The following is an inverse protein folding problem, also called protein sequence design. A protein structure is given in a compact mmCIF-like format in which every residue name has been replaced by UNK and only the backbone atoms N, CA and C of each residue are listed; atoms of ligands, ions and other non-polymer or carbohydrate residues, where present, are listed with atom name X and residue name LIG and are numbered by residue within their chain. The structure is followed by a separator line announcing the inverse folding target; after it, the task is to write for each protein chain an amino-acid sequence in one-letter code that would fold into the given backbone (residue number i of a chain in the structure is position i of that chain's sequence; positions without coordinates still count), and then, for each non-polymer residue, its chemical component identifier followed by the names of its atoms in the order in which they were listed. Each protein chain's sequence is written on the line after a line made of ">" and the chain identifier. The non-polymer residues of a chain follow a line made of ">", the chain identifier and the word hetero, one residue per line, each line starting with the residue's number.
data_IF_297674599608
#
_entry.id   IF_297674599608
#
_cell.length_a   1.000
_cell.length_b   1.000
_cell.length_c   1.000
_cell.angle_alpha   90.00
_cell.angle_beta   90.00
_cell.angle_gamma   90.00
#
_symmetry.space_group_name_H-M   'P 1'
#
loop_
_entity.id
_entity.type
_entity.pdbx_description
1 polymer ?
#
# COMPACT_ATOMS: atom_id res chain seq x y z
N UNK A 1 -29.87 9.47 0.76
CA UNK A 1 -29.59 11.15 0.08
C UNK A 1 -29.55 11.20 -1.00
N UNK A 2 -30.06 12.27 -1.86
CA UNK A 2 -29.95 12.39 -2.87
C UNK A 2 -29.45 12.25 -4.29
N UNK A 3 -29.58 11.64 -5.18
CA UNK A 3 -28.62 11.70 -6.45
C UNK A 3 -28.57 12.81 -6.83
N UNK A 4 -29.20 13.90 -6.65
CA UNK A 4 -29.28 15.10 -7.23
C UNK A 4 -28.08 16.01 -7.32
N UNK A 5 -26.60 15.67 -6.16
CA UNK A 5 -25.94 16.77 -6.17
C UNK A 5 -24.42 15.68 -7.13
N UNK A 6 -24.77 14.56 -7.88
CA UNK A 6 -24.34 13.87 -9.04
C UNK A 6 -24.40 14.68 -10.42
N UNK A 7 -22.96 14.88 -11.26
CA UNK A 7 -23.74 16.13 -12.01
C UNK A 7 -22.67 15.32 -13.56
N UNK A 8 -23.11 15.25 -14.44
CA UNK A 8 -23.15 15.37 -15.67
C UNK A 8 -21.91 16.54 -16.37
N UNK A 9 -20.96 16.03 -16.30
CA UNK A 9 -20.03 16.91 -17.45
C UNK A 9 -19.19 16.58 -18.59
N UNK A 10 -19.78 17.98 -19.66
CA UNK A 10 -18.87 17.33 -20.91
C UNK A 10 -17.66 18.30 -20.80
N UNK A 11 -16.41 17.73 -21.62
CA UNK A 11 -15.14 18.05 -22.04
C UNK A 11 -15.26 17.75 -23.73
N UNK A 12 -15.02 18.84 -24.27
CA UNK A 12 -14.31 18.76 -25.91
C UNK A 12 -12.88 18.56 -26.21
N UNK A 13 -12.66 17.99 -27.04
CA UNK A 13 -11.29 17.09 -27.12
C UNK A 13 -10.28 17.86 -26.73
N UNK A 14 -9.10 17.49 -26.07
CA UNK A 14 -8.41 19.02 -25.75
C UNK A 14 -8.41 19.75 -24.60
N UNK A 15 -9.49 19.50 -23.82
CA UNK A 15 -9.71 20.21 -22.61
C UNK A 15 -8.63 19.51 -21.49
N UNK A 16 -8.41 20.22 -21.13
CA UNK A 16 -7.94 19.72 -19.12
C UNK A 16 -8.95 19.52 -18.25
N UNK A 17 -8.87 18.51 -17.97
CA UNK A 17 -10.15 18.02 -16.86
C UNK A 17 -9.16 17.67 -15.25
N UNK A 18 -8.19 17.15 -15.51
CA UNK A 18 -7.51 17.57 -14.24
C UNK A 18 -6.33 18.10 -13.98
N UNK A 19 -5.78 18.93 -13.08
CA UNK A 19 -4.12 19.56 -13.57
C UNK A 19 -3.41 19.43 -13.00
N UNK A 20 -2.11 18.20 -12.51
CA UNK A 20 -1.60 18.10 -11.94
C UNK A 20 -0.94 18.96 -10.56
N UNK A 21 -1.09 18.40 -8.97
CA UNK A 21 -0.96 19.38 -8.45
C UNK A 21 -1.85 20.26 -8.04
N UNK A 22 -2.85 19.89 -8.76
CA UNK A 22 -4.46 20.85 -8.36
C UNK A 22 -5.21 20.36 -7.16
N UNK A 23 -5.54 20.94 -6.13
CA UNK A 23 -6.17 20.83 -5.02
C UNK A 23 -7.60 20.28 -5.69
N UNK A 24 -7.73 18.44 -5.14
CA UNK A 24 -8.82 18.20 -5.38
C UNK A 24 -10.21 18.29 -4.27
N UNK A 25 -11.23 19.33 -4.66
CA UNK A 25 -12.28 19.59 -3.88
C UNK A 25 -13.30 18.08 -3.11
N UNK A 26 -12.73 16.93 -3.41
CA UNK A 26 -13.53 16.12 -2.83
C UNK A 26 -14.37 15.76 -3.89
N UNK A 27 -13.92 15.01 -4.85
CA UNK A 27 -15.06 14.78 -6.36
C UNK A 27 -14.14 13.31 -7.09
N UNK A 28 -14.60 12.47 -7.20
CA UNK A 28 -14.02 11.53 -8.15
C UNK A 28 -15.06 11.26 -9.65
N UNK A 29 -14.02 11.06 -10.23
CA UNK A 29 -15.37 11.17 -11.87
C UNK A 29 -15.01 9.27 -12.66
N UNK A 30 -16.17 9.41 -13.10
CA UNK A 30 -16.55 8.19 -14.17
C UNK A 30 -16.76 8.59 -15.32
N UNK A 31 -15.76 7.73 -16.47
CA UNK A 31 -16.17 8.33 -17.56
C UNK A 31 -17.24 7.62 -18.33
N UNK A 32 -18.27 8.13 -18.40
CA UNK A 32 -19.71 7.61 -19.18
C UNK A 32 -18.91 7.45 -20.92
N UNK A 33 -18.75 8.41 -21.29
CA UNK A 33 -18.43 8.12 -22.90
C UNK A 33 -16.99 8.75 -23.78
N UNK A 34 -16.75 8.68 -23.84
CA UNK A 34 -14.87 9.13 -25.09
C UNK A 34 -13.79 8.95 -23.93
N UNK A 35 -12.83 9.12 -24.58
CA UNK A 35 -11.54 8.90 -23.97
C UNK A 35 -10.64 10.06 -23.29
N UNK A 36 -10.21 9.59 -21.69
CA UNK A 36 -9.27 10.41 -21.13
C UNK A 36 -7.96 10.27 -21.40
N UNK A 37 -7.10 10.39 -21.37
CA UNK A 37 -5.93 11.02 -21.57
C UNK A 37 -4.84 11.13 -20.26
N UNK A 38 -3.93 10.52 -20.16
CA UNK A 38 -2.70 10.94 -18.65
C UNK A 38 -1.57 11.54 -19.43
N UNK A 39 -1.75 12.88 -19.18
CA UNK A 39 -0.07 13.10 -19.37
C UNK A 39 1.23 12.71 -19.58
N UNK A 40 1.72 12.02 -20.78
CA UNK A 40 2.77 11.80 -20.81
C UNK A 40 4.53 12.01 -20.84
N UNK A 41 4.47 13.16 -21.00
CA UNK A 41 5.25 14.05 -20.88
C UNK A 41 6.13 14.34 -19.37
N UNK A 42 5.30 14.23 -18.98
CA UNK A 42 4.99 14.02 -17.10
C UNK A 42 5.29 12.69 -16.13
N UNK A 43 4.84 11.71 -17.41
CA UNK A 43 4.65 10.49 -16.73
C UNK A 43 6.30 10.13 -16.24
N UNK A 44 6.51 10.15 -14.90
CA UNK A 44 7.84 9.49 -14.22
C UNK A 44 7.14 7.92 -14.64
N UNK A 45 8.20 7.21 -15.10
CA UNK A 45 7.63 5.95 -15.43
C UNK A 45 7.22 4.46 -14.87
N UNK A 46 6.30 5.36 -14.00
CA UNK A 46 5.77 4.25 -12.80
C UNK A 46 4.17 4.20 -12.96
N UNK A 47 3.47 5.43 -14.10
CA UNK A 47 2.17 4.90 -13.71
C UNK A 47 2.15 4.33 -15.17
N UNK A 48 1.27 2.94 -15.02
CA UNK A 48 0.59 1.92 -15.74
C UNK A 48 -0.52 2.38 -17.24
N UNK A 49 -1.39 3.11 -16.11
CA UNK A 49 -2.57 3.31 -17.26
C UNK A 49 -2.45 4.58 -18.02
N UNK A 50 -2.50 5.01 -19.07
CA UNK A 50 -1.83 5.80 -20.10
C UNK A 50 -3.16 6.48 -20.33
N UNK A 51 -4.51 5.89 -20.42
CA UNK A 51 -6.03 6.54 -20.90
C UNK A 51 -6.88 5.74 -19.46
N UNK A 52 -7.69 6.29 -19.35
CA UNK A 52 -9.09 6.10 -19.07
C UNK A 52 -10.35 5.91 -19.88
N UNK A 53 -11.00 4.60 -19.96
CA UNK A 53 -11.85 4.44 -21.00
C UNK A 53 -13.34 4.95 -20.40
N UNK A 54 -14.53 4.11 -20.97
CA UNK A 54 -16.26 4.14 -20.54
C UNK A 54 -16.65 3.13 -19.49
N UNK A 55 -16.45 3.62 -17.44
CA UNK A 55 -16.82 2.97 -16.93
C UNK A 55 -15.66 2.87 -16.15
N UNK A 56 -13.97 3.74 -16.56
CA UNK A 56 -13.36 3.82 -15.94
C UNK A 56 -13.50 4.99 -14.86
N UNK A 57 -12.77 4.97 -13.66
CA UNK A 57 -12.68 5.87 -12.86
C UNK A 57 -11.19 6.53 -12.06
N UNK A 58 -11.24 8.19 -11.72
CA UNK A 58 -10.35 8.87 -11.62
C UNK A 58 -10.69 9.47 -10.71
N UNK A 59 -9.67 10.19 -9.94
CA UNK A 59 -9.71 11.60 -8.87
C UNK A 59 -9.95 10.60 -7.18
N UNK A 60 -10.10 9.36 -7.12
CA UNK A 60 -10.57 8.59 -6.22
C UNK A 60 -9.64 8.53 -4.80
N UNK A 61 -8.26 8.54 -5.50
CA UNK A 61 -7.48 8.49 -4.49
C UNK A 61 -6.91 9.64 -4.05
N UNK A 62 -6.60 10.86 -4.85
CA UNK A 62 -6.64 12.26 -4.81
C UNK A 62 -7.64 12.43 -3.28
N UNK A 63 -9.18 12.46 -3.60
CA UNK A 63 -10.37 12.94 -2.79
C UNK A 63 -10.45 12.12 -1.65
N UNK A 64 -9.62 10.50 -1.37
CA UNK A 64 -9.97 9.62 -0.22
C UNK A 64 -8.93 10.15 0.52
N UNK A 65 -7.13 10.46 -0.09
CA UNK A 65 -5.91 10.96 0.72
C UNK A 65 -6.09 12.24 0.92
N UNK A 66 -7.13 13.12 0.65
CA UNK A 66 -7.08 14.54 0.31
C UNK A 66 -5.82 15.27 0.24
N UNK A 67 -5.43 14.57 -1.01
CA UNK A 67 -3.62 15.14 -1.56
C UNK A 67 -4.20 15.61 -3.15
N UNK A 68 -3.36 16.42 -3.67
CA UNK A 68 -3.30 17.17 -4.99
C UNK A 68 -3.51 15.60 -5.67
N UNK A 69 -3.85 16.08 -6.69
CA UNK A 69 -3.98 15.00 -8.39
C UNK A 69 -2.19 14.73 -8.52
N UNK A 70 -2.36 13.69 -8.70
CA UNK A 70 -0.95 12.96 -9.06
C UNK A 70 -0.66 13.14 -10.15
N UNK A 71 -1.56 13.60 -11.48
CA UNK A 71 -1.90 13.35 -12.91
C UNK A 71 -2.51 14.31 -13.39
N UNK A 72 -2.02 15.40 -14.50
CA UNK A 72 -2.92 15.99 -15.60
C UNK A 72 -3.57 14.93 -16.25
N UNK A 73 -4.78 15.19 -16.66
CA UNK A 73 -5.78 14.46 -17.58
C UNK A 73 -6.17 15.50 -18.47
N UNK A 74 -6.20 14.86 -19.31
CA UNK A 74 -7.31 15.83 -20.71
C UNK A 74 -8.33 14.87 -21.65
N UNK A 75 -8.85 15.14 -22.11
CA UNK A 75 -9.98 14.93 -23.07
C UNK A 75 -9.44 14.46 -24.54
N UNK A 76 -8.91 13.14 -24.62
CA UNK A 76 -8.27 12.78 -25.96
C UNK A 76 -9.50 12.53 -26.94
N UNK A 77 -11.06 12.79 -26.82
CA UNK A 77 -12.36 12.95 -27.68
C UNK A 77 -13.40 13.72 -26.82
N UNK A 78 -13.74 14.14 -27.40
CA UNK A 78 -15.01 14.44 -26.38
C UNK A 78 -15.46 13.94 -25.41
N UNK A 79 -15.31 13.99 -23.99
CA UNK A 79 -15.86 13.04 -23.09
C UNK A 79 -16.84 13.49 -22.10
N UNK A 80 -17.88 12.62 -21.43
CA UNK A 80 -18.70 12.78 -20.69
C UNK A 80 -18.65 12.63 -19.73
N UNK A 81 -18.37 12.72 -18.54
CA UNK A 81 -18.11 12.61 -17.12
C UNK A 81 -19.16 12.50 -16.27
N UNK A 82 -19.46 11.60 -15.37
CA UNK A 82 -20.34 11.72 -14.13
C UNK A 82 -19.27 12.15 -12.55
N UNK A 83 -19.40 13.39 -12.17
CA UNK A 83 -19.03 13.81 -11.27
C UNK A 83 -19.80 13.79 -9.47
N UNK A 84 -18.64 12.62 -9.07
CA UNK A 84 -19.52 12.49 -7.46
C UNK A 84 -18.98 13.29 -6.35
N UNK A 85 -19.45 13.49 -5.04
CA UNK A 85 -18.46 13.74 -4.24
C UNK A 85 -18.28 12.70 -3.46
N UNK A 86 -16.73 12.94 -2.89
CA UNK A 86 -16.62 11.62 -2.10
C UNK A 86 -17.47 11.08 -0.78
N UNK A 87 -18.05 11.93 -0.12
CA UNK A 87 -18.83 11.67 0.59
C UNK A 87 -20.06 10.61 0.29
N UNK A 88 -19.98 10.66 -0.79
CA UNK A 88 -21.08 9.75 -1.71
C UNK A 88 -20.95 8.42 -2.05
N UNK A 89 -19.55 7.94 -1.63
CA UNK A 89 -19.02 7.42 -2.05
C UNK A 89 -19.41 5.71 -1.73
N UNK A 90 -19.41 5.59 0.14
CA UNK A 90 -20.22 4.71 0.43
C UNK A 90 -21.83 4.17 -0.34
N UNK A 91 -22.92 5.05 -0.72
CA UNK A 91 -24.49 5.31 -0.96
C UNK A 91 -24.58 4.62 -2.32
N UNK A 92 -23.47 5.40 -3.13
CA UNK A 92 -23.04 5.35 -4.47
C UNK A 92 -22.77 3.95 -4.67
N UNK A 93 -21.49 3.60 -4.43
CA UNK A 93 -20.95 1.87 -4.22
C UNK A 93 -22.05 0.80 -3.89
N UNK A 94 -22.87 1.00 -2.87
CA UNK A 94 -24.27 0.43 -2.75
C UNK A 94 -25.37 -0.14 -3.84
N UNK A 95 -25.48 0.99 -4.33
CA UNK A 95 -26.41 1.06 -5.54
C UNK A 95 -25.98 0.44 -6.47
N UNK A 96 -24.35 0.14 -6.85
CA UNK A 96 -23.56 -0.26 -8.16
C UNK A 96 -22.46 -1.08 -8.06
N UNK A 97 -22.73 -2.26 -7.46
CA UNK A 97 -22.29 -3.44 -7.13
C UNK A 97 -21.30 -3.72 -8.46
N UNK A 98 -21.90 -3.38 -9.41
CA UNK A 98 -20.52 -3.93 -10.31
C UNK A 98 -19.85 -2.79 -10.48
N UNK A 99 -20.00 -1.82 -10.41
CA UNK A 99 -19.01 -0.70 -10.57
C UNK A 99 -18.41 -0.35 -9.55
N UNK A 100 -18.38 -1.17 -8.64
CA UNK A 100 -17.75 -0.58 -7.36
C UNK A 100 -16.64 -1.89 -7.73
N UNK A 101 -17.11 -2.96 -8.08
CA UNK A 101 -15.86 -3.93 -8.56
C UNK A 101 -14.77 -3.76 -9.11
N UNK A 102 -15.69 -2.75 -10.29
CA UNK A 102 -14.66 -2.26 -11.30
C UNK A 102 -13.64 -1.40 -11.29
N UNK A 103 -14.13 -0.76 -10.09
CA UNK A 103 -13.14 0.38 -9.53
C UNK A 103 -12.23 -0.26 -8.83
N UNK A 104 -12.59 -1.12 -7.92
CA UNK A 104 -11.43 -2.00 -7.41
C UNK A 104 -10.27 -2.94 -7.57
N UNK A 105 -11.34 -3.25 -8.85
CA UNK A 105 -10.58 -3.99 -9.73
C UNK A 105 -8.78 -3.38 -10.56
N UNK A 106 -9.35 -1.70 -10.86
CA UNK A 106 -8.67 -0.78 -11.28
C UNK A 106 -7.88 -0.53 -10.21
N UNK A 107 -7.82 0.13 -8.80
CA UNK A 107 -6.99 -0.06 -8.17
C UNK A 107 -6.13 -0.62 -7.67
N UNK A 108 -6.70 -2.25 -7.43
CA UNK A 108 -5.70 -3.60 -7.05
C UNK A 108 -4.63 -3.63 -8.36
N UNK A 109 -4.69 -3.58 -9.32
CA UNK A 109 -4.36 -3.58 -10.24
C UNK A 109 -3.27 -2.19 -10.47
N UNK A 110 -3.74 -0.74 -10.46
CA UNK A 110 -2.48 0.05 -10.16
C UNK A 110 -1.52 -0.05 -8.91
N UNK A 111 -2.13 -0.67 -7.69
CA UNK A 111 -1.09 -0.84 -6.49
C UNK A 111 -0.39 -1.85 -6.46
N UNK A 112 -0.89 -2.93 -7.75
CA UNK A 112 0.10 -4.23 -7.86
C UNK A 112 1.32 -3.80 -8.65
N UNK A 113 1.22 -2.83 -9.91
CA UNK A 113 2.22 -1.87 -10.52
C UNK A 113 3.09 -1.46 -9.74
N UNK A 114 2.41 -0.49 -9.15
CA UNK A 114 3.36 0.69 -8.23
C UNK A 114 4.44 -0.20 -7.18
N UNK A 115 4.17 -1.64 -6.72
CA UNK A 115 4.66 -2.16 -6.01
C UNK A 115 5.59 -3.31 -6.32
N UNK A 116 5.08 -3.74 -7.99
CA UNK A 116 6.42 -4.55 -8.60
C UNK A 116 7.50 -3.62 -9.20
N UNK A 117 6.92 -2.30 -9.19
CA UNK A 117 8.08 -0.94 -9.65
C UNK A 117 8.95 -0.58 -8.00
N UNK A 118 8.46 -0.82 -6.80
CA UNK A 118 9.18 -0.39 -5.76
C UNK A 118 9.95 -1.65 -5.43
N UNK A 119 9.43 -2.64 -5.34
CA UNK A 119 10.42 -3.96 -5.15
C UNK A 119 11.82 -3.44 -6.18
N UNK A 120 12.34 -2.70 -7.04
CA UNK A 120 13.53 -2.31 -7.08
C UNK A 120 14.39 -3.49 -7.16
N UNK A 121 13.56 -4.79 -7.96
CA UNK A 121 14.34 -5.94 -8.17
C UNK A 121 14.93 -5.99 -9.33
N UNK A 122 16.11 -5.30 -9.73
CA UNK A 122 16.90 -6.01 -10.77
C UNK A 122 16.51 -7.49 -11.57
N UNK A 123 15.89 -8.58 -10.80
CA UNK A 123 15.68 -9.58 -11.33
C UNK A 123 14.25 -9.45 -11.57
N UNK A 124 13.81 -10.21 -12.74
CA UNK A 124 12.18 -10.25 -13.27
C UNK A 124 11.85 -11.48 -12.43
N UNK A 125 12.17 -12.41 -11.57
CA UNK A 125 11.83 -13.24 -10.83
C UNK A 125 11.29 -12.80 -9.29
N UNK A 126 12.15 -11.78 -8.77
CA UNK A 126 11.54 -10.95 -7.56
C UNK A 126 10.23 -10.20 -7.91
N UNK A 127 9.47 -9.73 -9.16
CA UNK A 127 8.45 -9.24 -9.34
C UNK A 127 7.52 -10.24 -9.87
N UNK A 128 7.70 -11.55 -9.75
CA UNK A 128 6.27 -12.92 -10.01
C UNK A 128 6.24 -13.37 -8.53
N UNK A 129 4.96 -13.21 -8.86
CA UNK A 129 3.80 -13.83 -7.64
C UNK A 129 3.14 -15.34 -7.91
N UNK A 130 3.68 -16.05 -7.81
CA UNK A 130 3.53 -17.50 -8.25
C UNK A 130 3.65 -18.71 -6.72
N UNK A 131 2.83 -19.53 -6.71
CA UNK A 131 2.69 -20.33 -5.66
C UNK A 131 4.01 -21.08 -5.65
N UNK A 132 5.17 -21.59 -6.59
CA UNK A 132 6.26 -22.01 -5.84
C UNK A 132 6.93 -20.90 -5.74
N UNK A 133 6.81 -19.90 -5.89
CA UNK A 133 7.75 -19.26 -4.69
C UNK A 133 7.88 -18.91 -3.11
N UNK A 134 6.47 -19.64 -2.88
CA UNK A 134 6.48 -20.27 -1.80
C UNK A 134 7.59 -20.78 -1.19
N UNK A 135 8.03 -21.86 -1.93
CA UNK A 135 9.57 -22.86 -1.56
C UNK A 135 10.85 -21.85 -1.42
N UNK A 136 10.69 -20.86 -2.19
CA UNK A 136 11.81 -20.31 -2.52
C UNK A 136 11.93 -18.78 -0.95
N UNK A 137 10.63 -18.41 -0.59
CA UNK A 137 10.43 -18.05 0.19
C UNK A 137 10.66 -18.87 1.66
N UNK A 138 10.32 -19.94 1.76
CA UNK A 138 10.73 -20.70 2.96
C UNK A 138 12.06 -20.67 3.23
N UNK A 139 12.93 -21.03 1.52
CA UNK A 139 14.17 -21.13 2.19
C UNK A 139 15.20 -20.00 2.78
N UNK A 140 14.84 -18.60 1.95
CA UNK A 140 14.88 -17.23 2.57
C UNK A 140 14.44 -17.35 3.83
N UNK A 141 13.26 -17.49 4.50
CA UNK A 141 12.70 -17.49 5.99
C UNK A 141 13.52 -18.56 6.62
N UNK A 142 15.12 -19.53 6.58
CA UNK A 142 15.53 -20.44 6.95
C UNK A 142 16.52 -19.90 6.89
N UNK A 143 17.27 -19.06 6.21
CA UNK A 143 18.64 -18.26 6.48
C UNK A 143 18.43 -17.26 7.03
N UNK A 144 17.01 -16.73 7.64
CA UNK A 144 16.77 -15.50 8.32
C UNK A 144 17.00 -16.22 9.77
N UNK A 145 16.49 -17.09 10.01
CA UNK A 145 16.23 -18.05 11.52
C UNK A 145 14.99 -18.14 11.54
N UNK A 146 13.56 -18.16 10.79
CA UNK A 146 12.72 -17.60 11.12
C UNK A 146 11.90 -19.17 10.42
N UNK A 147 11.67 -20.12 11.69
CA UNK A 147 11.37 -21.22 10.98
C UNK A 147 9.77 -21.76 11.21
N UNK A 148 9.07 -20.82 11.91
CA UNK A 148 7.58 -20.15 11.71
C UNK A 148 7.36 -19.69 10.50
N UNK A 149 7.71 -18.76 10.11
CA UNK A 149 7.43 -18.36 8.88
C UNK A 149 8.03 -19.28 7.47
N UNK A 150 8.76 -19.95 7.88
CA UNK A 150 9.35 -21.24 6.48
C UNK A 150 8.13 -22.40 6.36
N UNK A 151 7.68 -22.78 7.40
CA UNK A 151 6.83 -23.73 7.74
C UNK A 151 5.50 -23.14 7.00
N UNK A 152 4.89 -21.84 7.78
CA UNK A 152 3.72 -21.60 7.29
C UNK A 152 3.70 -21.59 5.16
N UNK A 153 4.60 -21.43 5.19
CA UNK A 153 5.16 -20.72 3.56
C UNK A 153 5.18 -22.25 2.89
N UNK A 154 5.70 -23.33 3.51
CA UNK A 154 5.59 -24.76 2.99
C UNK A 154 4.10 -25.15 2.96
N UNK A 155 3.49 -25.01 4.34
CA UNK A 155 2.22 -25.84 4.38
C UNK A 155 1.10 -25.37 3.52
N UNK A 156 1.75 -23.98 2.97
CA UNK A 156 0.50 -23.33 2.21
C UNK A 156 0.65 -23.41 0.86
N UNK A 157 2.01 -24.32 0.33
CA UNK A 157 2.76 -24.51 -0.97
C UNK A 157 1.49 -26.24 -1.17
N UNK A 158 1.91 -26.68 0.08
CA UNK A 158 1.04 -28.24 0.14
C UNK A 158 -0.27 -27.87 -0.42
N UNK A 159 -1.22 -27.19 0.36
CA UNK A 159 -2.72 -26.78 0.38
C UNK A 159 -3.09 -26.64 -1.41
N UNK A 160 -1.73 -25.64 -2.06
CA UNK A 160 -2.29 -25.16 -3.00
C UNK A 160 -1.67 -26.70 -4.66
N UNK A 161 -0.79 -26.86 -3.71
CA UNK A 161 -0.50 -28.13 -4.90
C UNK A 161 -1.12 -29.43 -4.81
N UNK A 162 -2.31 -29.97 -3.32
CA UNK A 162 -2.78 -30.69 -3.34
C UNK A 162 -4.59 -30.38 -4.14
N UNK A 163 -4.75 -29.21 -4.11
CA UNK A 163 -5.93 -27.96 -4.81
C UNK A 163 -5.49 -27.91 -6.52
N UNK A 164 -4.74 -28.60 -6.60
CA UNK A 164 -4.58 -28.13 -8.60
C UNK A 164 -3.47 -29.41 -9.30
N UNK A 165 -3.78 -30.59 -8.42
CA UNK A 165 -3.28 -31.82 -8.65
C UNK A 165 -1.64 -31.65 -9.23
N UNK A 166 -0.98 -30.91 -8.80
CA UNK A 166 0.74 -30.76 -9.12
C UNK A 166 1.47 -31.85 -8.53
N UNK A 167 2.79 -32.11 -8.78
CA UNK A 167 3.54 -33.04 -8.21
C UNK A 167 4.90 -31.91 -7.92
N UNK A 168 5.06 -31.18 -8.99
CA UNK A 168 6.09 -30.17 -9.19
C UNK A 168 6.33 -29.60 -7.65
N UNK A 169 7.58 -29.42 -7.62
CA UNK A 169 8.50 -29.48 -6.28
C UNK A 169 7.80 -29.72 -4.65
N UNK A 170 6.59 -30.76 -4.73
CA UNK A 170 6.51 -31.12 -3.27
C UNK A 170 7.31 -32.07 -2.84
N UNK A 171 7.57 -33.03 -3.30
CA UNK A 171 9.28 -33.51 -2.73
C UNK A 171 9.93 -32.99 -1.91
N UNK A 172 10.35 -31.61 -2.62
CA UNK A 172 11.58 -30.69 -1.71
C UNK A 172 10.65 -29.94 -0.87
N UNK A 173 9.31 -29.23 -1.34
CA UNK A 173 8.19 -28.86 0.04
C UNK A 173 8.35 -29.93 1.84
N UNK A 174 8.00 -30.93 1.01
CA UNK A 174 7.84 -32.34 2.57
C UNK A 174 9.34 -32.41 2.86
N UNK A 175 10.65 -32.63 2.18
CA UNK A 175 11.98 -32.46 2.29
C UNK A 175 12.11 -31.19 3.76
N UNK A 176 11.89 -30.12 2.43
CA UNK A 176 12.49 -28.84 3.49
C UNK A 176 11.58 -29.11 4.79
N UNK A 177 10.29 -29.03 5.27
CA UNK A 177 9.05 -29.36 6.04
C UNK A 177 9.93 -30.35 6.93
N UNK A 178 10.68 -31.67 6.82
CA UNK A 178 10.96 -32.36 7.72
C UNK A 178 12.10 -31.91 8.45
N UNK A 179 13.06 -31.03 7.55
CA UNK A 179 14.37 -30.53 8.34
C UNK A 179 13.95 -29.58 9.56
N UNK A 180 12.89 -28.34 9.07
CA UNK A 180 12.39 -27.45 10.05
C UNK A 180 12.31 -28.51 11.41
N UNK A 181 12.76 -27.69 12.44
CA UNK A 181 12.21 -28.11 14.09
C UNK A 181 11.30 -27.00 14.35
N UNK A 182 10.20 -26.82 14.07
CA UNK A 182 9.38 -26.41 13.66
C UNK A 182 7.82 -26.98 13.23
N UNK A 183 6.54 -26.83 14.79
CA UNK A 183 5.57 -27.84 14.55
C UNK A 183 5.03 -26.66 14.07
N UNK A 184 4.91 -25.35 13.60
CA UNK A 184 3.97 -24.23 13.32
C UNK A 184 3.38 -24.90 12.10
N UNK A 185 2.10 -24.64 12.53
CA UNK A 185 0.94 -24.42 11.02
C UNK A 185 0.38 -23.23 10.85
N UNK A 186 -0.24 -23.06 9.86
CA UNK A 186 -1.18 -21.93 9.66
C UNK A 186 -2.21 -21.69 10.59
N UNK A 187 -2.38 -20.59 11.24
CA UNK A 187 -3.74 -20.52 12.09
C UNK A 187 -4.70 -21.10 11.97
N UNK A 188 -5.65 -21.92 12.33
CA UNK A 188 -6.89 -22.46 12.10
C UNK A 188 -7.84 -21.65 12.66
N UNK A 189 -8.19 -20.69 12.12
CA UNK A 189 -9.58 -20.00 11.97
C UNK A 189 -11.05 -20.73 12.83
N UNK A 190 -10.99 -20.71 13.97
CA UNK A 190 -12.54 -21.22 14.03
C UNK A 190 -14.08 -20.52 13.95
N UNK A 191 -13.43 -19.36 13.93
CA UNK A 191 -14.70 -17.98 14.31
C UNK A 191 -14.13 -16.84 13.14
N UNK A 192 -14.83 -15.50 12.87
CA UNK A 192 -14.75 -14.23 11.98
C UNK A 192 -13.79 -13.83 12.88
N UNK A 193 -13.57 -13.60 14.44
CA UNK A 193 -13.09 -12.63 14.86
C UNK A 193 -11.72 -13.35 16.11
N UNK A 194 -10.49 -13.52 15.62
CA UNK A 194 -9.51 -13.99 16.72
C UNK A 194 -8.57 -12.68 17.92
N UNK A 195 -8.49 -13.34 18.39
CA UNK A 195 -7.55 -12.81 19.36
C UNK A 195 -5.88 -13.12 19.07
N UNK A 196 -4.92 -12.94 18.90
CA UNK A 196 -3.36 -13.54 18.14
C UNK A 196 -2.44 -12.93 19.14
N UNK A 197 -1.61 -13.81 19.36
CA UNK A 197 -0.47 -13.28 20.32
C UNK A 197 0.47 -12.75 19.24
N UNK A 198 1.57 -11.90 19.39
CA UNK A 198 3.09 -11.33 18.81
C UNK A 198 3.13 -11.91 18.04
N UNK A 199 3.96 -12.37 16.80
CA UNK A 199 4.46 -13.25 16.15
C UNK A 199 3.55 -13.65 15.10
N UNK A 200 2.00 -14.16 15.12
CA UNK A 200 0.93 -15.20 14.68
C UNK A 200 1.49 -14.43 12.88
N UNK A 201 1.05 -15.44 12.32
CA UNK A 201 1.31 -15.37 10.79
C UNK A 201 -0.34 -15.28 10.38
N UNK A 202 -0.50 -14.44 9.78
CA UNK A 202 -1.68 -14.44 9.14
C UNK A 202 -1.88 -15.17 7.84
N UNK A 203 -0.81 -14.68 7.00
CA UNK A 203 -0.50 -15.31 5.71
C UNK A 203 1.26 -14.81 5.20
N UNK A 204 1.44 -15.58 4.22
CA UNK A 204 3.01 -14.97 3.58
C UNK A 204 2.88 -14.79 2.13
N UNK A 205 3.65 -13.81 1.53
CA UNK A 205 3.53 -13.56 0.58
C UNK A 205 3.71 -14.78 -0.68
N UNK A 206 3.06 -14.70 -1.98
CA UNK A 206 2.50 -15.66 -2.67
C UNK A 206 1.90 -16.73 -2.27
N UNK A 207 1.25 -16.67 -1.16
CA UNK A 207 0.31 -17.26 -0.63
C UNK A 207 -1.19 -16.94 -1.78
N UNK A 208 -2.15 -18.46 -2.01
CA UNK A 208 -3.07 -18.20 -2.43
C UNK A 208 -4.55 -18.11 -1.72
N UNK A 209 -4.62 -17.84 -0.42
CA UNK A 209 -5.54 -17.22 0.37
C UNK A 209 -6.30 -16.20 -0.12
N UNK A 210 -7.77 -16.17 -0.32
CA UNK A 210 -8.07 -14.57 -0.51
C UNK A 210 -8.77 -14.05 0.66
N UNK A 211 -8.71 -14.52 1.93
CA UNK A 211 -9.24 -13.59 3.03
C UNK A 211 -8.96 -12.08 3.22
N UNK A 212 -9.60 -11.20 3.59
CA UNK A 212 -9.58 -9.99 4.11
C UNK A 212 -9.61 -9.75 5.92
N UNK A 213 -8.18 -8.93 6.28
CA UNK A 213 -8.23 -8.62 7.42
C UNK A 213 -8.54 -7.15 7.78
N UNK A 214 -9.10 -6.93 9.03
CA UNK A 214 -8.95 -6.29 9.49
C UNK A 214 -8.76 -5.97 10.93
N UNK A 215 -7.59 -5.16 11.29
CA UNK A 215 -7.16 -4.91 12.42
C UNK A 215 -8.10 -4.29 13.81
N UNK A 216 -8.86 -5.46 14.66
CA UNK A 216 -9.79 -4.58 15.82
C UNK A 216 -8.84 -3.73 16.70
N UNK A 217 -7.85 -4.78 17.62
CA UNK A 217 -6.87 -4.13 18.25
C UNK A 217 -5.33 -4.61 17.85
N UNK A 218 -4.22 -3.97 18.33
CA UNK A 218 -3.22 -4.13 18.11
C UNK A 218 -2.71 -3.56 16.81
N UNK A 219 -1.16 -4.34 16.32
CA UNK A 219 -0.90 -4.00 15.03
C UNK A 219 -0.08 -5.53 14.32
N UNK A 220 -0.19 -5.13 13.23
CA UNK A 220 -0.04 -6.04 12.29
C UNK A 220 1.43 -4.82 10.83
N UNK A 221 2.30 -6.01 11.09
CA UNK A 221 3.33 -5.59 10.12
C UNK A 221 3.16 -6.33 8.85
N UNK A 222 3.31 -5.57 7.60
CA UNK A 222 3.61 -6.31 5.87
C UNK A 222 4.71 -5.91 5.74
N UNK A 223 5.54 -7.30 5.32
CA UNK A 223 6.54 -7.31 4.86
C UNK A 223 6.73 -8.51 3.18
N UNK A 224 7.34 -7.49 2.73
CA UNK A 224 8.35 -8.78 1.48
C UNK A 224 9.82 -9.06 1.57
N UNK A 225 9.84 -10.03 0.56
CA UNK A 225 11.23 -10.85 0.17
C UNK A 225 12.08 -9.99 -0.86
N UNK A 226 12.33 -8.89 -0.88
CA UNK A 226 13.50 -8.13 -1.59
C UNK A 226 15.14 -8.48 -1.82
N UNK A 227 15.04 -9.40 -2.39
CA UNK A 227 16.82 -9.40 -2.75
C UNK A 227 17.20 -10.46 -1.84
N UNK A 228 16.36 -11.39 -1.10
CA UNK A 228 16.84 -12.10 -0.07
C UNK A 228 16.81 -11.36 1.59
N UNK A 229 16.46 -9.91 1.44
CA UNK A 229 16.01 -9.44 2.42
C UNK A 229 14.48 -8.85 2.95
N UNK A 230 14.08 -8.60 4.31
CA UNK A 230 13.18 -8.33 4.29
C UNK A 230 12.92 -7.28 4.28
N UNK A 231 11.68 -6.45 3.70
CA UNK A 231 11.62 -5.22 3.48
C UNK A 231 9.88 -4.75 3.79
N UNK A 232 9.93 -4.23 5.14
CA UNK A 232 9.13 -3.84 5.52
C UNK A 232 8.54 -2.47 4.45
N UNK A 233 6.66 -2.63 4.14
CA UNK A 233 5.79 -2.36 3.34
C UNK A 233 4.97 -0.95 4.38
N UNK A 234 4.60 -2.00 5.38
CA UNK A 234 3.84 -1.15 6.24
C UNK A 234 3.15 -1.77 7.50
N UNK A 235 3.44 -0.83 8.54
CA UNK A 235 2.44 -1.16 9.78
C UNK A 235 1.00 -0.83 10.42
N UNK A 236 0.50 -1.71 10.43
CA UNK A 236 -1.22 -1.63 10.11
C UNK A 236 -1.57 -1.69 11.62
N UNK A 237 -2.61 -1.01 11.94
CA UNK A 237 -2.99 -0.68 13.50
C UNK A 237 -4.51 -0.72 13.35
N UNK A 238 -5.23 -0.35 14.55
CA UNK A 238 -6.64 -0.29 14.57
C UNK A 238 -7.97 0.30 13.30
N UNK A 239 -8.57 -0.56 13.22
CA UNK A 239 -9.30 -0.15 11.88
C UNK A 239 -8.94 -0.43 10.40
N UNK A 240 -7.77 -0.74 9.72
CA UNK A 240 -6.88 -0.78 8.79
C UNK A 240 -7.18 -1.91 8.13
N UNK A 241 -7.40 -2.44 6.88
CA UNK A 241 -8.35 -3.32 6.33
C UNK A 241 -6.75 -3.82 5.39
N UNK A 242 -6.23 -5.33 5.24
CA UNK A 242 -5.31 -5.61 4.93
C UNK A 242 -5.80 -7.17 3.95
N UNK A 243 -5.34 -7.55 3.23
CA UNK A 243 -5.02 -8.52 2.27
C UNK A 243 -6.32 -8.50 1.01
N UNK A 244 -7.22 -7.44 0.92
CA UNK A 244 -7.68 -6.74 -0.31
C UNK A 244 -7.71 -7.25 -1.82
N UNK A 245 -6.30 -6.80 -1.93
CA UNK A 245 -5.91 -7.41 -3.22
C UNK A 245 -5.63 -8.64 -3.99
N UNK A 246 -5.64 -9.66 -3.14
CA UNK A 246 -5.57 -11.11 -3.16
C UNK A 246 -6.88 -11.50 -3.50
N UNK A 247 -8.05 -11.13 -3.05
CA UNK A 247 -9.20 -11.60 -3.42
C UNK A 247 -9.60 -10.63 -4.82
N UNK A 248 -9.47 -9.20 -4.99
CA UNK A 248 -10.44 -8.15 -5.74
C UNK A 248 -9.75 -8.79 -7.30
N UNK A 249 -8.42 -9.33 -6.60
CA UNK A 249 -7.95 -10.14 -8.40
C UNK A 249 -7.83 -11.19 -8.59
N UNK A 250 -7.85 -12.21 -7.39
CA UNK A 250 -8.14 -13.57 -7.61
C UNK A 250 -7.19 -13.69 -7.93
N UNK A 251 -5.81 -13.20 -6.94
CA UNK A 251 -4.13 -13.50 -7.59
C UNK A 251 -3.28 -13.29 -6.47
N UNK A 252 -2.14 -14.51 -6.34
CA UNK A 252 -1.63 -14.10 -5.05
C UNK A 252 -1.27 -12.89 -4.21
N UNK A 253 -0.61 -13.18 -3.00
CA UNK A 253 -0.78 -12.26 -1.83
C UNK A 253 0.98 -11.76 -2.23
N UNK A 254 1.02 -10.36 -2.51
CA UNK A 254 1.88 -9.13 -2.73
C UNK A 254 3.15 -9.41 -1.43
N UNK A 255 2.59 -9.83 -0.54
CA UNK A 255 3.45 -9.22 1.05
C UNK A 255 2.94 -10.41 1.70
N UNK A 256 3.51 -10.75 2.99
CA UNK A 256 3.38 -11.58 4.17
C UNK A 256 3.08 -10.50 5.52
N UNK A 257 2.21 -10.81 6.10
CA UNK A 257 1.60 -10.14 7.17
C UNK A 257 1.76 -10.79 8.39
N UNK A 258 2.38 -10.25 9.47
CA UNK A 258 2.49 -10.97 11.32
C UNK A 258 2.25 -10.18 12.22
N UNK A 259 1.78 -10.32 12.92
CA UNK A 259 1.11 -9.77 14.12
C UNK A 259 2.88 -9.11 14.72
N UNK A 260 2.64 -7.48 14.97
CA UNK A 260 3.92 -7.40 16.00
C UNK A 260 3.73 -7.58 17.32
N UNK A 261 2.27 -7.19 17.59
CA UNK A 261 1.76 -7.27 19.07
C UNK A 261 0.60 -7.75 19.36
N UNK A 262 0.40 -8.38 20.32
CA UNK A 262 -1.02 -9.27 20.82
C UNK A 262 -2.22 -8.72 19.78
N UNK A 263 -2.59 -8.81 19.16
CA UNK A 263 -4.00 -8.10 18.13
C UNK A 263 -5.31 -8.97 18.62
N UNK A 264 -6.12 -8.35 17.43
CA UNK A 264 -7.59 -8.52 17.72
C UNK A 264 -7.63 -8.23 16.15
N UNK A 265 -8.41 -9.67 15.68
CA UNK A 265 -8.44 -9.64 14.03
C UNK A 265 -10.15 -9.68 13.76
N UNK A 266 -10.29 -9.66 12.52
CA UNK A 266 -11.66 -9.51 12.40
C UNK A 266 -11.21 -10.68 10.78
N UNK A 267 -11.32 -11.87 10.58
CA UNK A 267 -11.21 -12.14 8.91
C UNK A 267 -13.16 -12.59 8.14
N UNK A 268 -12.72 -11.51 7.16
CA UNK A 268 -13.66 -11.72 6.24
C UNK A 268 -13.41 -12.34 5.13
N UNK A 269 -14.16 -13.49 4.62
CA UNK A 269 -13.97 -14.01 3.68
C UNK A 269 -14.67 -13.57 2.28
N UNK A 270 -14.33 -13.92 1.15
CA UNK A 270 -14.85 -13.55 -0.47
C UNK A 270 -16.28 -13.52 0.02
N UNK A 271 -16.98 -14.32 0.30
CA UNK A 271 -18.73 -14.64 0.49
C UNK A 271 -19.52 -13.54 1.30
N UNK A 272 -18.37 -13.19 2.15
CA UNK A 272 -19.23 -12.55 3.53
C UNK A 272 -18.92 -10.98 2.78
N UNK A 273 -18.34 -10.24 1.86
CA UNK A 273 -17.53 -8.81 2.14
C UNK A 273 -19.42 -8.40 1.72
N UNK A 274 -19.81 -8.95 0.59
CA UNK A 274 -21.47 -8.27 -0.29
C UNK A 274 -22.66 -8.46 0.46
N UNK A 275 -22.69 -9.43 1.50
CA UNK A 275 -23.57 -10.16 1.67
C UNK A 275 -24.00 -9.65 3.06
N UNK A 276 -22.60 -9.43 4.05
CA UNK A 276 -22.64 -9.32 5.46
C UNK A 276 -22.30 -8.25 5.95
N UNK A 277 -21.46 -7.64 5.18
CA UNK A 277 -20.51 -6.34 5.98
C UNK A 277 -21.04 -4.87 5.43
N UNK A 278 -21.53 -4.38 6.03
CA UNK A 278 -22.11 -3.31 6.03
C UNK A 278 -21.45 -2.18 5.27
N UNK A 279 -21.89 -1.22 4.18
CA UNK A 279 -21.22 0.12 4.05
C UNK A 279 -20.44 0.54 4.44
N UNK A 280 -19.90 0.42 5.25
CA UNK A 280 -18.48 0.92 6.38
C UNK A 280 -17.43 0.12 5.90
N UNK A 281 -17.20 -1.14 5.26
CA UNK A 281 -16.53 -1.67 4.95
C UNK A 281 -15.73 -1.19 3.51
N UNK A 282 -16.59 -1.29 2.55
CA UNK A 282 -16.23 -1.45 1.39
C UNK A 282 -15.71 0.14 1.40
N UNK A 283 -16.68 1.08 2.02
CA UNK A 283 -15.16 2.55 2.35
C UNK A 283 -14.19 2.25 2.77
N UNK A 284 -14.14 1.50 3.93
CA UNK A 284 -12.72 1.35 4.53
C UNK A 284 -11.42 0.97 3.33
N UNK A 285 -12.12 -0.34 2.62
CA UNK A 285 -10.87 -1.16 1.07
C UNK A 285 -10.73 0.25 0.33
N UNK A 286 -12.03 0.70 0.02
CA UNK A 286 -11.44 1.77 -1.31
C UNK A 286 -10.48 3.11 0.18
N UNK A 287 -10.94 3.50 0.88
CA UNK A 287 -9.88 4.30 1.51
C UNK A 287 -8.42 3.73 2.06
N UNK A 288 -8.24 1.99 2.13
CA UNK A 288 -7.04 1.40 2.30
C UNK A 288 -6.20 1.57 1.10
N UNK A 289 -6.91 0.99 -0.20
CA UNK A 289 -6.23 1.08 -1.81
C UNK A 289 -5.62 2.07 -1.94
N UNK A 290 -6.57 3.23 -1.81
CA UNK A 290 -5.96 4.83 -2.36
C UNK A 290 -5.15 4.96 -1.23
N UNK A 291 -5.25 5.00 -0.02
CA UNK A 291 -3.91 5.53 0.46
C UNK A 291 -2.27 4.74 -0.25
N UNK A 292 -2.70 3.39 0.07
CA UNK A 292 -1.59 2.69 -0.24
C UNK A 292 -0.72 3.37 -1.81
N UNK A 293 -1.64 3.25 -2.89
CA UNK A 293 -1.71 3.72 -3.86
C UNK A 293 -0.85 5.04 -4.05
N UNK A 294 -1.26 5.91 -3.29
CA UNK A 294 -0.74 7.34 -2.27
C UNK A 294 0.79 7.31 -2.40
N UNK A 295 0.88 6.47 -0.89
CA UNK A 295 1.95 5.91 -0.47
C UNK A 295 3.06 5.56 -1.95
N UNK A 296 2.77 4.38 -2.10
CA UNK A 296 3.37 3.48 -3.38
C UNK A 296 3.76 4.77 -4.19
N UNK A 297 3.22 5.91 -4.55
CA UNK A 297 3.83 6.77 -5.29
C UNK A 297 4.30 7.66 -4.54
N UNK A 298 4.19 7.78 -3.79
CA UNK A 298 5.28 8.92 -3.03
C UNK A 298 6.45 8.40 -2.39
N UNK A 299 6.79 7.00 -2.19
CA UNK A 299 7.69 6.63 -2.14
C UNK A 299 8.77 5.91 -3.48
N UNK A 300 8.27 6.04 -4.62
CA UNK A 300 8.88 5.97 -6.19
C UNK A 300 9.19 7.47 -6.42
N UNK A 301 8.99 8.87 -5.81
CA UNK A 301 9.20 10.01 -5.70
C UNK A 301 10.47 10.24 -4.92
N UNK A 302 10.35 9.77 -3.46
CA UNK A 302 11.30 9.74 -2.61
C UNK A 302 13.19 9.09 -3.06
N UNK A 303 12.51 7.51 -4.00
CA UNK A 303 13.63 6.61 -4.32
C UNK A 303 14.35 7.45 -5.13
N UNK A 304 13.47 8.13 -6.08
CA UNK A 304 14.31 9.47 -7.17
C UNK A 304 15.27 10.48 -6.55
N UNK A 305 14.92 10.82 -5.14
CA UNK A 305 15.62 11.71 -4.88
C UNK A 305 17.31 11.38 -4.57
N UNK A 306 18.25 12.72 -4.99
CA UNK A 306 19.23 12.17 -5.40
C UNK A 306 20.28 11.65 -3.89
N UNK A 307 19.83 12.58 -3.14
CA UNK A 307 20.36 12.74 -1.71
C UNK A 307 19.65 11.64 -0.70
N UNK A 308 20.47 10.67 -0.02
CA UNK A 308 19.91 10.08 0.76
C UNK A 308 19.48 10.34 1.94
N UNK A 309 19.97 11.08 2.51
CA UNK A 309 19.42 12.18 3.56
C UNK A 309 18.33 12.54 3.28
N UNK A 310 17.49 13.48 2.25
CA UNK A 310 16.69 13.91 1.92
C UNK A 310 15.28 12.40 1.64
N UNK A 311 15.76 11.83 1.48
CA UNK A 311 14.90 10.72 1.30
C UNK A 311 14.21 10.02 2.76
N UNK A 312 15.19 9.85 3.35
CA UNK A 312 15.02 9.71 5.03
C UNK A 312 14.01 10.82 5.54
N UNK A 313 14.11 11.94 5.31
CA UNK A 313 13.25 12.98 5.95
C UNK A 313 11.88 13.31 4.79
N UNK A 314 11.91 12.85 4.27
CA UNK A 314 11.04 13.35 3.04
C UNK A 314 10.08 11.71 3.53
N UNK A 315 10.44 10.38 3.70
CA UNK A 315 9.83 9.27 3.87
C UNK A 315 9.18 9.82 5.42
N UNK A 316 10.17 10.06 6.53
CA UNK A 316 9.49 10.42 7.95
C UNK A 316 8.10 11.15 7.57
N UNK A 317 7.90 12.52 6.37
CA UNK A 317 7.17 13.60 6.25
C UNK A 317 5.81 12.68 6.28
N UNK A 318 6.00 11.76 5.20
CA UNK A 318 4.78 10.79 4.62
C UNK A 318 4.51 10.46 5.57
N UNK A 319 4.99 9.56 6.32
CA UNK A 319 4.48 8.70 7.65
C UNK A 319 3.88 9.76 8.22
N UNK A 320 4.26 10.90 9.07
CA UNK A 320 3.72 11.47 9.77
C UNK A 320 2.08 12.10 9.21
N UNK A 321 2.09 12.20 7.92
CA UNK A 321 1.31 12.79 7.33
C UNK A 321 0.04 11.76 7.42
N UNK A 322 0.47 10.40 7.07
CA UNK A 322 0.11 8.90 6.90
C UNK A 322 -1.36 9.08 8.01
N UNK A 323 -0.53 9.40 9.33
CA UNK A 323 -0.70 9.05 11.00
C UNK A 323 -1.77 9.98 11.02
N UNK A 324 -1.43 11.65 10.78
CA UNK A 324 -2.39 12.49 10.62
C UNK A 324 -3.49 12.73 10.00
N UNK A 325 -3.93 11.61 8.94
CA UNK A 325 -4.91 11.49 8.45
C UNK A 325 -5.69 9.99 8.80
N UNK A 326 -4.83 9.24 9.40
CA UNK A 326 -5.76 7.78 9.67
C UNK A 326 -5.99 8.29 11.50
N UNK A 327 -5.51 9.52 11.91
CA UNK A 327 -6.36 9.81 13.28
C UNK A 327 -7.40 11.24 13.51
N UNK A 328 -7.59 11.56 11.94
CA UNK A 328 -8.69 12.58 12.08
C UNK A 328 -7.43 14.38 12.54
N UNK A 329 -5.98 14.08 12.47
CA UNK A 329 -5.60 14.95 13.27
C UNK A 329 -5.11 16.47 12.38
N UNK A 330 -5.69 17.56 13.46
CA UNK A 330 -5.37 18.40 11.59
C UNK A 330 -3.61 19.08 12.09
N UNK A 331 -3.68 20.47 11.01
CA UNK A 331 -2.25 20.57 11.03
C UNK A 331 -1.81 20.80 12.23
N UNK A 332 -2.57 21.72 13.34
CA UNK A 332 -2.26 22.32 14.36
C UNK A 332 -2.24 21.47 15.65
N UNK A 333 -2.66 20.54 15.63
CA UNK A 333 -2.43 19.31 16.60
C UNK A 333 -0.98 18.65 15.93
N UNK A 334 -1.15 18.24 14.48
CA UNK A 334 0.14 17.72 14.31
C UNK A 334 1.32 18.57 14.44
N UNK A 335 1.41 19.79 14.38
CA UNK A 335 2.56 20.71 14.74
C UNK A 335 2.80 20.54 16.52
N UNK A 336 2.25 20.22 16.89
CA UNK A 336 2.25 19.97 18.72
C UNK A 336 2.82 18.56 18.65
N UNK A 337 2.27 17.54 17.92
CA UNK A 337 2.04 16.51 18.24
C UNK A 337 3.77 15.85 18.44
N UNK A 338 4.21 14.77 19.22
CA UNK A 338 5.39 13.82 18.83
C UNK A 338 4.89 12.28 18.14
N UNK A 339 5.68 12.06 16.89
CA UNK A 339 5.35 10.54 16.34
C UNK A 339 6.54 9.77 16.41
N UNK A 340 6.12 8.62 16.72
CA UNK A 340 6.67 7.42 17.24
C UNK A 340 6.69 6.25 15.76
N UNK A 341 7.51 5.85 15.62
CA UNK A 341 7.23 4.44 14.01
C UNK A 341 8.57 3.58 14.79
N UNK A 342 7.52 2.52 15.31
CA UNK A 342 8.44 1.06 15.37
C UNK A 342 8.83 0.35 14.43
N UNK A 343 9.67 1.33 13.98
CA UNK A 343 10.96 0.76 12.63
C UNK A 343 12.33 1.08 13.11
N UNK A 344 13.17 0.28 13.25
CA UNK A 344 14.50 0.25 13.04
C UNK A 344 15.24 1.11 12.17
N UNK A 345 15.88 1.41 12.74
CA UNK A 345 16.98 2.62 11.59
C UNK A 345 17.55 2.02 10.10
N UNK A 346 17.64 0.32 10.34
CA UNK A 346 18.08 -0.23 9.28
C UNK A 346 16.69 -0.71 8.37
N UNK A 347 15.88 -0.60 8.87
CA UNK A 347 14.43 -0.83 8.03
C UNK A 347 14.53 0.88 7.46
N UNK A 348 14.51 1.46 8.24
CA UNK A 348 14.50 2.94 7.32
C UNK A 348 14.77 3.26 6.19
N UNK A 349 16.44 3.01 6.23
CA UNK A 349 17.13 3.10 5.25
C UNK A 349 16.81 1.93 4.28
N UNK A 350 16.30 0.71 4.32
CA UNK A 350 15.96 -0.66 3.27
C UNK A 350 14.73 -0.08 2.63
N UNK A 351 13.65 1.13 3.46
CA UNK A 351 13.03 1.81 3.09
C UNK A 351 13.19 2.52 1.84
N UNK A 352 13.84 3.83 2.43
CA UNK A 352 14.42 4.23 1.44
C UNK A 352 15.36 4.33 0.21
N UNK A 353 15.64 2.82 -0.04
CA UNK A 353 16.35 2.67 -0.88
C UNK A 353 18.31 2.85 -0.63
N UNK A 354 18.52 2.64 1.11
CA UNK A 354 19.61 2.96 0.78
C UNK A 354 20.43 1.46 1.49
N UNK A 355 20.56 1.00 0.56
CA UNK A 355 21.13 -0.39 1.54
C UNK A 355 22.40 -0.36 1.89
N UNK A 356 23.35 0.61 1.37
CA UNK A 356 24.52 0.65 2.28
C UNK A 356 24.89 1.77 2.48
N UNK A 357 24.59 2.19 3.91
CA UNK A 357 25.13 3.42 4.73
C UNK A 357 26.17 3.78 4.62
N UNK A 358 26.52 4.99 4.03
CA UNK A 358 27.74 6.04 4.32
C UNK A 358 27.20 7.19 5.41
N UNK A 359 28.25 7.35 6.63
CA UNK A 359 27.61 7.76 7.81
C UNK A 359 27.69 9.44 7.09
N UNK A 360 28.41 9.26 6.21
CA UNK A 360 28.68 10.90 5.70
C UNK A 360 27.83 11.64 4.61
N UNK A 361 27.14 10.60 4.05
CA UNK A 361 26.08 11.36 3.59
C UNK A 361 24.82 11.20 4.35
N UNK A 362 24.47 10.86 5.37
CA UNK A 362 23.25 11.01 6.47
C UNK A 362 23.93 11.66 7.87
N UNK A 363 25.03 12.45 7.73
CA UNK A 363 25.19 12.84 9.06
C UNK A 363 24.55 13.81 9.66
N UNK A 364 23.99 14.64 9.03
CA UNK A 364 23.16 15.92 9.60
C UNK A 364 21.57 15.31 9.84
N UNK A 365 21.43 13.77 9.42
CA UNK A 365 19.93 13.36 9.87
C UNK A 365 20.56 12.50 11.30
N UNK A 366 21.49 11.78 11.40
CA UNK A 366 21.90 11.06 12.81
C UNK A 366 22.09 12.50 13.94
N UNK A 367 22.46 13.56 13.52
CA UNK A 367 23.03 14.34 14.40
C UNK A 367 21.57 15.82 15.10
N UNK A 368 20.37 15.26 14.21
CA UNK A 368 19.13 16.12 14.21
C UNK A 368 18.65 16.00 15.86
N UNK A 369 18.73 16.69 15.74
CA UNK A 369 18.04 16.98 17.70
C UNK A 369 16.29 17.04 17.31
N UNK A 370 15.38 16.47 16.28
CA UNK A 370 14.35 16.51 16.11
C UNK A 370 13.92 15.00 15.94
N UNK A 371 15.38 14.70 15.85
CA UNK A 371 14.94 12.49 15.29
C UNK A 371 15.29 12.31 16.40
N UNK A 372 14.64 11.48 17.41
CA UNK A 372 15.58 9.99 18.39
C UNK A 372 15.46 8.63 17.92
N UNK A 373 16.70 8.03 17.74
CA UNK A 373 17.14 6.75 16.97
C UNK A 373 16.87 5.88 18.13
N UNK A 374 15.90 4.83 18.12
CA UNK A 374 16.52 3.57 19.05
C UNK A 374 16.34 2.47 18.19
N UNK A 375 16.70 1.46 19.26
CA UNK A 375 17.00 0.25 18.64
C UNK A 375 15.82 0.02 17.52
N UNK A 376 14.53 -0.06 18.18
CA UNK A 376 13.36 -0.14 17.26
C UNK A 376 12.52 0.36 17.34
N UNK A 377 12.92 2.12 17.00
CA UNK A 377 12.08 2.53 17.21
C UNK A 377 12.46 3.96 16.78
N UNK A 378 12.02 4.90 15.60
CA UNK A 378 12.40 6.44 15.61
C UNK A 378 11.20 7.22 15.53
N UNK A 379 11.75 8.30 16.61
CA UNK A 379 10.58 9.49 17.24
C UNK A 379 11.25 10.82 16.77
N UNK A 380 10.06 11.54 16.14
CA UNK A 380 10.06 12.63 15.80
C UNK A 380 9.02 13.70 16.34
N UNK A 381 10.41 14.89 16.90
CA UNK A 381 9.34 15.58 18.07
C UNK A 381 8.65 16.38 17.41
N UNK A 382 9.11 17.00 15.98
CA UNK A 382 8.05 18.25 15.58
C UNK A 382 8.10 17.45 14.16
N UNK A 383 6.73 17.47 13.22
CA UNK A 383 6.68 17.95 11.74
C UNK A 383 6.96 18.85 11.16
N UNK A 384 6.83 20.31 11.85
CA UNK A 384 7.40 21.12 11.37
C UNK A 384 8.72 21.39 11.02
N UNK A 385 9.51 21.22 11.95
CA UNK A 385 11.24 21.07 11.59
C UNK A 385 11.91 19.96 10.27
N UNK A 386 10.78 19.15 10.11
CA UNK A 386 11.03 18.19 9.53
C UNK A 386 10.79 18.86 7.28
N UNK A 387 9.53 19.69 7.87
CA UNK A 387 8.93 20.25 6.69
C UNK A 387 9.85 21.56 5.91
N UNK A 388 10.33 22.14 7.07
CA UNK A 388 11.30 23.32 6.61
C UNK A 388 12.48 22.95 6.47
N UNK A 389 13.39 21.66 6.84
CA UNK A 389 14.29 21.24 6.50
C UNK A 389 14.02 20.87 4.88
N UNK A 390 13.16 20.02 4.59
CA UNK A 390 12.95 19.77 3.10
C UNK A 390 12.00 21.26 2.23
N UNK A 391 12.10 21.93 2.73
CA UNK A 391 11.87 23.94 2.13
C UNK A 391 13.05 23.78 1.28
N UNK A 392 13.97 23.81 2.85
CA UNK A 392 15.87 24.00 2.30
C UNK A 392 16.48 23.40 0.50
N UNK A 393 16.05 21.81 1.64
CA UNK A 393 16.55 21.31 0.07
C UNK A 393 16.03 21.74 -1.54
N UNK A 394 14.98 22.83 -1.62
CA UNK A 394 14.01 22.93 -2.67
C UNK A 394 14.97 23.75 -3.38
N UNK A 395 15.10 25.16 -2.18
CA UNK A 395 15.75 26.25 -2.94
C UNK A 395 17.18 25.86 -3.14
N UNK A 396 17.64 24.93 -2.90
CA UNK A 396 19.55 24.63 -3.60
C UNK A 396 19.67 23.96 -4.26
N UNK A 397 18.47 23.36 -5.26
CA UNK A 397 18.54 22.27 -6.04
C UNK A 397 17.67 22.41 -7.15
N UNK A 398 16.73 23.25 -7.24
CA UNK A 398 15.79 23.31 -8.70
C UNK A 398 14.80 22.63 -9.02
N UNK A 399 14.66 21.32 -8.18
CA UNK A 399 13.85 20.13 -8.36
C UNK A 399 13.00 20.56 -7.88
N UNK A 400 11.90 21.23 -8.55
CA UNK A 400 9.72 20.91 -8.53
C UNK A 400 9.82 19.61 -7.43
N UNK A 401 10.03 19.28 -6.61
CA UNK A 401 9.21 18.58 -5.92
C UNK A 401 7.63 18.74 -5.67
N UNK A 402 7.40 18.30 -6.20
CA UNK A 402 5.11 18.03 -6.42
C UNK A 402 5.48 18.90 -4.78
N UNK A 403 4.38 19.97 -4.43
CA UNK A 403 4.39 20.41 -3.28
C UNK A 403 4.23 19.75 -2.27
N UNK A 404 4.95 19.82 -1.32
CA UNK A 404 4.80 19.24 0.13
C UNK A 404 3.67 20.18 0.24
N UNK A 405 2.82 19.59 0.08
CA UNK A 405 1.20 20.33 0.64
C UNK A 405 0.67 19.56 1.49
#
# INVERSE_FOLDING_TARGET
>A
MSEAEIKVVNYPKGAAIVVQHAINPGLFYIVRSGKVAVDSEHIQVDHELTNYNPGDSFGLVSALTEHHFLVTLFAQTDVELLQIPIRMLGSFLKGNKDLAMKILRLYSHELRALQRNLSRANQPADRVYLPEKLILNAKTYMAWQKPALAAHSLHRYLEWADSHQTAIAREEAESLLQQLNSSAKPYEWTSQKASLEAGEILFVESEMNQDIFVVLEGTVKLFSIVRGFEYVIDVLGVGEIFGEMGLIDNAPRMASAVTETPSVILRVTPENIFESVGESLMQKVFESIARRIWFSHQRLIILRMQLPEKRLYAFLYNSIRDQDIRKGTNLQASYASVYSFPIAFEELCSMCGIIKVKKETIQDFLSDSNIIISKDRITVKSRKRIEEKLGHYKTKQGQIIAKLI
#
